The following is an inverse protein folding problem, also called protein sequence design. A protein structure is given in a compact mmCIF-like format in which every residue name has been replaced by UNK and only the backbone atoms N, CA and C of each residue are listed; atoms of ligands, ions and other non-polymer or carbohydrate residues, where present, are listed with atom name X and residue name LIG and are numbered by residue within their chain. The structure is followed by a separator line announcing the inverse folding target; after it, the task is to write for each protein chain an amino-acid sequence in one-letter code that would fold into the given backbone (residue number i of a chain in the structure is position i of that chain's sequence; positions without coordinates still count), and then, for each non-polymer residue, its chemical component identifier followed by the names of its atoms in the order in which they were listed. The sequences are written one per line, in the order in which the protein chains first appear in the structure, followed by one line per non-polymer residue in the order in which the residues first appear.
data_IF_625692722221
#
_entry.id   IF_625692722221
#
_cell.length_a   1.000
_cell.length_b   1.000
_cell.length_c   1.000
_cell.angle_alpha   90.00
_cell.angle_beta   90.00
_cell.angle_gamma   90.00
#
_symmetry.space_group_name_H-M   'P 1'
#
loop_
_entity.id
_entity.type
_entity.pdbx_description
1 polymer ?
#
# COMPACT_ATOMS: atom_id res chain seq x y z
N UNK A 1 8.95 -9.65 -15.62
CA UNK A 1 9.28 -8.19 -15.51
C UNK A 1 8.26 -7.39 -15.63
N UNK A 2 7.99 -6.91 -13.93
CA UNK A 2 6.98 -5.52 -14.16
C UNK A 2 7.32 -4.64 -14.49
N UNK A 3 5.98 -4.09 -15.23
CA UNK A 3 6.84 -2.75 -15.95
C UNK A 3 6.08 -1.25 -14.80
N UNK A 4 5.13 -1.98 -14.47
CA UNK A 4 4.34 -0.55 -13.75
C UNK A 4 4.18 -1.69 -11.92
N UNK A 5 4.08 -0.62 -11.16
CA UNK A 5 4.16 -1.05 -9.94
C UNK A 5 3.72 0.17 -9.00
N UNK A 6 2.41 -0.35 -8.38
CA UNK A 6 1.30 0.33 -7.57
C UNK A 6 1.26 -0.25 -6.20
N UNK A 7 1.35 0.72 -4.94
CA UNK A 7 0.81 0.46 -3.52
C UNK A 7 -0.65 1.23 -3.57
N UNK A 8 -1.58 0.13 -2.84
CA UNK A 8 -2.63 0.58 -2.58
C UNK A 8 -2.92 0.47 -1.01
N UNK A 9 -3.75 1.23 -0.28
CA UNK A 9 -3.95 1.17 1.11
C UNK A 9 -5.27 1.44 1.32
N UNK A 10 -6.17 0.51 1.94
CA UNK A 10 -7.49 0.56 1.93
C UNK A 10 -7.95 0.63 2.93
N UNK A 11 -9.01 1.07 3.73
CA UNK A 11 -9.30 1.11 5.26
C UNK A 11 -10.45 -0.61 4.91
N UNK A 12 -10.99 -0.33 6.27
CA UNK A 12 -11.77 -1.71 6.83
C UNK A 12 -12.79 -2.20 5.81
N UNK A 13 -13.33 -0.95 5.66
CA UNK A 13 -14.42 -0.67 4.50
C UNK A 13 -14.41 -0.76 2.93
N UNK A 14 -12.80 -1.16 2.66
CA UNK A 14 -12.10 -1.35 1.42
C UNK A 14 -11.82 -0.34 0.48
N UNK A 15 -12.21 1.11 1.28
CA UNK A 15 -11.97 2.64 0.40
C UNK A 15 -10.72 2.45 0.37
N UNK A 16 -10.07 2.91 -0.37
CA UNK A 16 -8.76 3.58 -1.27
C UNK A 16 -8.44 4.52 -0.60
N UNK A 17 -7.89 4.57 0.98
CA UNK A 17 -6.97 5.84 1.42
C UNK A 17 -6.06 6.28 0.62
N UNK A 18 -4.67 4.98 0.32
CA UNK A 18 -3.66 5.96 -0.60
C UNK A 18 -3.21 4.93 -1.50
N UNK A 19 -2.94 6.04 -2.77
CA UNK A 19 -2.34 5.39 -3.49
C UNK A 19 -1.17 5.87 -4.15
N UNK A 20 0.30 5.20 -4.27
CA UNK A 20 1.49 5.43 -4.55
C UNK A 20 2.09 4.47 -5.34
N UNK A 21 2.41 5.68 -6.62
CA UNK A 21 3.60 4.94 -7.99
C UNK A 21 4.95 4.23 -7.10
N UNK A 22 5.58 3.12 -7.59
CA UNK A 22 7.08 2.53 -7.17
C UNK A 22 7.51 2.63 -8.29
N UNK A 23 8.41 3.54 -8.21
CA UNK A 23 9.09 3.72 -9.31
C UNK A 23 10.69 3.04 -9.29
N UNK A 24 11.05 2.66 -8.29
CA UNK A 24 12.09 1.80 -7.89
C UNK A 24 11.96 0.58 -8.18
N UNK A 25 12.95 0.02 -8.90
CA UNK A 25 12.92 -1.34 -9.36
C UNK A 25 14.24 -2.32 -8.07
N UNK A 26 13.81 -3.29 -7.99
CA UNK A 26 14.59 -4.47 -6.88
C UNK A 26 14.61 -3.93 -5.54
N UNK A 27 15.70 -4.15 -4.70
CA UNK A 27 15.34 -4.55 -3.55
C UNK A 27 14.84 -2.91 -2.64
N UNK A 28 13.92 -2.18 -2.51
CA UNK A 28 13.91 -0.94 -2.00
C UNK A 28 13.10 -0.14 -0.72
N UNK A 29 12.87 0.38 0.02
CA UNK A 29 12.29 0.87 1.09
C UNK A 29 11.08 2.01 0.35
N UNK A 30 10.39 2.08 0.46
CA UNK A 30 9.09 3.61 0.10
C UNK A 30 8.68 3.69 1.55
N UNK A 31 8.83 5.27 2.29
CA UNK A 31 8.14 5.77 3.62
C UNK A 31 6.98 6.60 3.17
N UNK A 32 5.80 5.80 3.63
CA UNK A 32 4.67 6.31 3.78
C UNK A 32 4.20 6.78 5.47
N UNK A 33 3.76 8.27 5.11
CA UNK A 33 3.44 8.91 6.63
C UNK A 33 1.81 8.28 6.41
N UNK A 34 1.84 7.46 7.91
CA UNK A 34 0.55 6.85 8.38
C UNK A 34 -0.30 7.84 9.20
N UNK A 35 0.68 8.84 9.69
CA UNK A 35 -0.04 10.04 10.57
C UNK A 35 -1.39 10.93 10.26
N UNK A 36 -1.54 10.64 8.66
CA UNK A 36 -2.73 11.34 8.22
C UNK A 36 -3.73 10.49 8.00
N UNK A 37 -3.55 8.82 8.97
CA UNK A 37 -4.39 8.11 8.43
C UNK A 37 -5.29 7.95 9.97
N UNK A 38 -6.73 8.14 10.53
CA UNK A 38 -7.12 7.59 11.32
C UNK A 38 -6.63 6.02 12.47
N UNK A 39 -6.73 6.03 13.38
CA UNK A 39 -6.62 4.57 14.17
C UNK A 39 -7.68 4.07 13.62
N UNK A 40 -6.83 2.33 13.13
CA UNK A 40 -7.92 1.48 12.63
C UNK A 40 -7.24 0.30 11.84
N UNK A 41 -7.61 -0.03 11.52
CA UNK A 41 -7.00 -1.54 10.44
C UNK A 41 -7.02 -1.28 8.85
N UNK A 42 -6.57 -1.63 8.25
CA UNK A 42 -6.19 -1.20 6.98
C UNK A 42 -5.12 -2.53 6.32
N UNK A 43 -5.70 -2.58 5.35
CA UNK A 43 -4.60 -3.48 4.22
C UNK A 43 -4.24 -2.81 2.96
N UNK A 44 -2.75 -3.02 3.24
CA UNK A 44 -2.00 -3.20 1.89
C UNK A 44 -2.08 -3.29 1.12
N UNK A 45 -1.88 -3.50 -0.40
CA UNK A 45 -1.74 -4.26 -1.40
C UNK A 45 -0.50 -3.93 -2.48
N UNK A 46 0.69 -4.18 -2.92
CA UNK A 46 1.09 -4.21 -3.59
C UNK A 46 0.81 -4.96 -5.01
N UNK A 47 0.61 -3.99 -6.36
CA UNK A 47 0.60 -4.65 -7.30
C UNK A 47 1.27 -4.35 -8.39
N UNK A 48 1.33 -4.97 -9.82
CA UNK A 48 2.15 -5.14 -10.09
C UNK A 48 1.85 -5.84 -11.98
N UNK A 49 2.49 -4.77 -12.66
CA UNK A 49 1.10 -4.65 -13.78
C UNK A 49 -0.62 -5.37 -13.99
N UNK A 50 -0.77 -4.54 -12.73
CA UNK A 50 -2.20 -4.61 -12.78
C UNK A 50 -2.74 -5.79 -11.53
N UNK A 51 -2.06 -6.97 -11.18
CA UNK A 51 -1.92 -7.68 -10.36
C UNK A 51 -1.61 -7.99 -9.37
N UNK A 52 -2.31 -8.71 -8.44
CA UNK A 52 -1.87 -8.77 -6.90
C UNK A 52 -0.26 -9.05 -6.59
N UNK A 53 0.55 -8.56 -6.23
CA UNK A 53 1.81 -9.57 -5.96
C UNK A 53 1.69 -10.04 -4.73
N UNK A 54 0.84 -9.30 -3.64
CA UNK A 54 1.06 -9.51 -2.26
C UNK A 54 -0.14 -8.46 -1.25
N UNK A 55 -0.48 -8.65 0.07
CA UNK A 55 -1.09 -8.34 0.49
C UNK A 55 -0.65 -8.09 2.39
N UNK A 56 -0.90 -7.05 2.51
CA UNK A 56 -0.89 -7.15 4.50
C UNK A 56 -1.51 -6.56 5.30
N UNK A 57 -1.57 -6.87 6.15
CA UNK A 57 -2.54 -6.35 7.26
C UNK A 57 -1.51 -5.17 8.23
N UNK A 58 -2.13 -3.22 8.15
CA UNK A 58 -1.88 -2.82 9.21
C UNK A 58 -2.70 -2.67 9.93
N UNK A 59 -2.12 -2.24 11.51
CA UNK A 59 -2.72 -1.80 12.46
C UNK A 59 -2.27 -0.01 12.92
N UNK A 60 -3.24 0.77 13.08
CA UNK A 60 -2.76 1.68 13.73
C UNK A 60 -3.72 2.04 15.13
N UNK A 61 -3.14 2.06 15.68
CA UNK A 61 -3.07 2.56 17.09
C UNK A 61 -2.62 4.09 17.61
N UNK A 62 -3.68 4.69 18.57
CA UNK A 62 -3.07 5.92 19.33
C UNK A 62 -1.69 5.53 19.99
#
# INVERSE_FOLDING_TARGET
HINDAQLLIFDINGNLVIKKQITQRGYGSMLINAGTLSTGNYIYTLLGDGNVVGSKKLVILE
#
